data_IF_540429333207
#
_entry.id   IF_540429333207
#
_cell.length_a   1.000
_cell.length_b   1.000
_cell.length_c   1.000
_cell.angle_alpha   90.00
_cell.angle_beta   90.00
_cell.angle_gamma   90.00
#
_symmetry.space_group_name_H-M   'P 1'
#
loop_
_entity.id
_entity.type
_entity.pdbx_description
1 polymer ?
#
# COMPACT_ATOMS: atom_id res chain seq x y z
N UNK A 1 10.94 -27.53 -6.61
CA UNK A 1 11.02 -25.81 -7.45
C UNK A 1 9.18 -25.76 -7.66
N UNK A 2 8.84 -24.91 -7.26
CA UNK A 2 7.25 -24.51 -7.84
C UNK A 2 7.15 -23.36 -9.01
N UNK A 3 6.32 -24.37 -10.07
CA UNK A 3 6.43 -23.56 -11.59
C UNK A 3 5.27 -22.29 -11.12
N UNK A 4 5.72 -21.32 -11.24
CA UNK A 4 5.12 -20.18 -11.88
C UNK A 4 4.32 -20.20 -13.43
N UNK A 5 3.13 -20.39 -13.23
CA UNK A 5 2.25 -20.07 -14.74
C UNK A 5 1.57 -18.69 -14.54
N UNK A 6 1.72 -18.42 -16.27
CA UNK A 6 0.93 -17.25 -16.51
C UNK A 6 -0.52 -16.91 -16.16
N UNK A 7 -1.13 -15.96 -16.17
CA UNK A 7 -2.37 -15.77 -15.96
C UNK A 7 -3.31 -14.53 -16.64
N UNK A 8 -4.20 -14.19 -16.76
CA UNK A 8 -5.01 -13.37 -17.65
C UNK A 8 -4.82 -12.36 -17.03
N UNK A 9 -3.54 -11.61 -17.37
CA UNK A 9 -3.50 -10.21 -16.69
C UNK A 9 -3.86 -8.63 -17.54
N UNK A 10 -4.98 -9.28 -18.33
CA UNK A 10 -5.20 -8.02 -19.28
C UNK A 10 -5.91 -6.67 -18.63
N UNK A 11 -6.52 -6.93 -17.25
CA UNK A 11 -7.09 -6.11 -17.06
C UNK A 11 -6.51 -5.34 -15.72
N UNK A 12 -5.44 -5.98 -15.25
CA UNK A 12 -4.90 -5.49 -14.42
C UNK A 12 -4.08 -4.36 -14.78
N UNK A 13 -3.67 -3.72 -13.63
CA UNK A 13 -3.17 -1.86 -13.44
C UNK A 13 -1.73 -2.25 -13.52
N UNK A 14 -0.69 -3.51 -13.27
CA UNK A 14 0.40 -3.81 -13.01
C UNK A 14 0.45 -5.22 -14.17
N UNK A 15 0.83 -5.35 -15.06
CA UNK A 15 0.64 -6.45 -16.41
C UNK A 15 1.92 -7.35 -16.02
N UNK A 16 2.01 -8.12 -14.76
CA UNK A 16 3.20 -9.17 -14.39
C UNK A 16 3.40 -10.38 -15.64
N UNK A 17 2.37 -10.70 -16.08
CA UNK A 17 2.18 -11.83 -17.06
C UNK A 17 2.96 -11.59 -18.25
N UNK A 18 2.89 -10.72 -18.92
CA UNK A 18 3.82 -10.37 -20.21
C UNK A 18 5.37 -10.27 -20.11
N UNK A 19 5.94 -10.43 -18.57
CA UNK A 19 6.76 -10.68 -17.82
C UNK A 19 7.14 -12.07 -17.28
N UNK A 20 6.49 -12.29 -16.95
CA UNK A 20 6.50 -13.60 -15.73
C UNK A 20 5.55 -14.88 -16.05
N UNK A 21 5.91 -16.11 -16.22
CA UNK A 21 4.84 -17.11 -15.77
C UNK A 21 5.07 -17.76 -17.32
N UNK A 22 4.57 -19.12 -17.19
CA UNK A 22 4.71 -20.22 -18.39
C UNK A 22 3.33 -20.48 -18.42
N UNK A 23 3.47 -20.75 -19.60
CA UNK A 23 1.84 -20.81 -20.94
C UNK A 23 1.51 -22.36 -20.58
N UNK A 24 0.49 -22.31 -20.08
CA UNK A 24 -0.08 -24.03 -20.16
C UNK A 24 0.52 -24.85 -21.20
N UNK A 25 0.51 -24.36 -22.31
CA UNK A 25 1.48 -25.27 -23.54
C UNK A 25 2.77 -25.48 -23.15
N UNK A 26 3.31 -24.69 -22.85
CA UNK A 26 4.93 -24.89 -22.21
C UNK A 26 5.20 -25.66 -20.98
N UNK A 27 4.50 -25.25 -19.88
CA UNK A 27 4.29 -26.28 -18.89
C UNK A 27 4.30 -27.68 -18.97
N UNK A 28 3.63 -28.32 -19.86
CA UNK A 28 4.31 -29.85 -20.34
C UNK A 28 5.34 -30.16 -20.20
N UNK A 29 5.80 -29.28 -21.34
CA UNK A 29 7.82 -29.20 -21.56
C UNK A 29 9.15 -29.02 -20.81
N UNK A 30 8.32 -28.07 -19.81
CA UNK A 30 9.45 -27.56 -18.55
C UNK A 30 9.02 -28.89 -17.79
N UNK A 31 8.17 -29.48 -16.60
CA UNK A 31 7.89 -30.07 -16.52
C UNK A 31 8.74 -32.07 -16.70
N UNK A 32 8.63 -32.33 -18.01
CA UNK A 32 9.44 -32.93 -18.87
C UNK A 32 10.90 -32.72 -18.73
N UNK A 33 11.11 -31.53 -18.73
CA UNK A 33 12.87 -31.23 -18.73
C UNK A 33 13.44 -31.39 -17.06
N UNK A 34 12.75 -30.80 -16.42
CA UNK A 34 12.51 -30.67 -14.93
C UNK A 34 12.54 -31.95 -14.63
N UNK A 35 12.06 -33.08 -14.98
CA UNK A 35 12.45 -34.90 -14.70
C UNK A 35 13.31 -35.22 -15.29
N UNK A 36 13.94 -34.70 -16.57
CA UNK A 36 15.22 -35.40 -16.92
C UNK A 36 16.28 -34.40 -16.64
N UNK A 37 16.05 -33.72 -15.40
CA UNK A 37 17.39 -33.33 -15.17
C UNK A 37 17.62 -33.06 -13.56
N UNK A 38 16.65 -34.26 -13.09
CA UNK A 38 16.18 -34.58 -11.90
C UNK A 38 15.81 -33.29 -10.83
N UNK A 39 15.15 -32.48 -11.22
CA UNK A 39 14.60 -31.54 -10.25
C UNK A 39 13.15 -31.86 -9.79
N UNK A 40 13.14 -31.55 -8.90
CA UNK A 40 11.68 -31.96 -8.32
C UNK A 40 10.56 -30.69 -8.20
N UNK A 41 9.55 -31.44 -8.82
CA UNK A 41 8.83 -30.30 -9.54
C UNK A 41 7.44 -30.19 -8.25
N UNK A 42 7.13 -29.40 -7.24
CA UNK A 42 6.35 -29.64 -5.88
C UNK A 42 5.39 -28.99 -5.44
N UNK A 43 5.12 -27.95 -6.91
CA UNK A 43 3.64 -27.21 -6.73
C UNK A 43 3.95 -26.08 -8.03
N UNK A 44 3.06 -25.16 -7.88
CA UNK A 44 2.16 -24.29 -9.10
C UNK A 44 2.47 -22.86 -8.23
N UNK A 45 2.57 -21.93 -8.56
CA UNK A 45 2.46 -20.55 -8.02
C UNK A 45 2.13 -19.56 -9.31
N UNK A 46 0.79 -18.80 -9.17
CA UNK A 46 0.40 -17.87 -10.13
C UNK A 46 0.78 -16.51 -9.74
N UNK A 47 0.48 -15.35 -10.14
CA UNK A 47 0.37 -13.91 -9.59
C UNK A 47 -0.92 -12.91 -10.79
N UNK A 48 -1.54 -12.52 -10.30
CA UNK A 48 -2.86 -11.52 -11.15
C UNK A 48 -2.67 -10.20 -11.05
N UNK A 49 -1.47 -9.89 -10.42
CA UNK A 49 -0.79 -8.52 -11.09
C UNK A 49 -1.86 -7.34 -10.13
N UNK A 50 -0.97 -6.51 -9.97
CA UNK A 50 -1.51 -5.46 -8.32
C UNK A 50 -2.69 -5.50 -9.32
N UNK A 51 -3.81 -4.76 -8.46
CA UNK A 51 -4.93 -4.29 -8.99
C UNK A 51 -5.92 -3.76 -10.15
N UNK A 52 -6.21 -5.40 -10.30
CA UNK A 52 -6.35 -6.41 -11.05
C UNK A 52 -8.27 -6.47 -10.54
N UNK A 53 -9.37 -5.40 -11.12
CA UNK A 53 -10.56 -5.51 -11.40
C UNK A 53 -11.72 -6.30 -11.56
N UNK A 54 -10.57 -7.63 -12.04
CA UNK A 54 -11.54 -8.89 -12.00
C UNK A 54 -11.30 -10.12 -10.65
N UNK A 55 -12.20 -10.53 -9.99
CA UNK A 55 -11.86 -11.62 -8.98
C UNK A 55 -11.81 -12.80 -9.51
N UNK A 56 -12.22 -13.01 -11.16
CA UNK A 56 -12.31 -14.49 -11.58
C UNK A 56 -11.40 -15.09 -12.62
N UNK A 57 -9.96 -14.35 -12.03
CA UNK A 57 -8.79 -14.02 -12.92
C UNK A 57 -7.85 -15.04 -11.79
N UNK A 58 -8.22 -15.27 -10.32
CA UNK A 58 -8.48 -16.51 -9.43
C UNK A 58 -8.87 -17.57 -9.89
N UNK A 59 -10.05 -17.44 -10.37
CA UNK A 59 -10.98 -18.80 -10.37
C UNK A 59 -9.57 -19.89 -11.39
N UNK A 60 -10.08 -18.41 -12.30
CA UNK A 60 -9.46 -19.13 -14.07
C UNK A 60 -7.59 -19.50 -13.62
N UNK A 61 -7.39 -18.79 -12.85
CA UNK A 61 -5.65 -19.40 -12.83
C UNK A 61 -5.54 -21.03 -11.79
N UNK A 62 -7.11 -20.63 -10.75
CA UNK A 62 -6.42 -22.00 -9.73
C UNK A 62 -6.65 -23.07 -10.71
N UNK A 63 -7.76 -22.76 -11.71
CA UNK A 63 -8.58 -23.91 -12.53
C UNK A 63 -7.23 -24.23 -13.64
N UNK A 64 -6.43 -23.59 -13.97
CA UNK A 64 -5.27 -23.75 -15.12
C UNK A 64 -4.07 -24.39 -14.04
N UNK A 65 -3.92 -24.09 -12.92
CA UNK A 65 -2.81 -24.78 -11.86
C UNK A 65 -3.31 -25.71 -11.82
N UNK A 66 -4.46 -26.43 -11.40
CA UNK A 66 -5.27 -27.87 -11.37
C UNK A 66 -4.62 -28.45 -13.08
N UNK A 67 -4.63 -27.96 -13.77
CA UNK A 67 -4.62 -28.85 -15.07
C UNK A 67 -2.75 -28.94 -15.09
N UNK A 68 -2.01 -28.42 -14.52
CA UNK A 68 -0.55 -28.51 -14.72
C UNK A 68 -0.49 -29.22 -13.24
N UNK A 69 -0.83 -29.53 -12.20
CA UNK A 69 -0.99 -30.65 -11.28
C UNK A 69 -1.00 -32.09 -11.59
N UNK A 70 -2.16 -31.87 -12.80
CA UNK A 70 -2.72 -33.34 -13.59
C UNK A 70 -1.05 -33.96 -14.42
N UNK A 71 -0.95 -32.64 -15.51
CA UNK A 71 0.58 -32.58 -16.26
C UNK A 71 1.64 -33.24 -15.67
N UNK A 72 1.71 -32.67 -14.03
CA UNK A 72 2.68 -33.26 -13.69
C UNK A 72 2.98 -34.47 -12.39
N UNK A 73 1.46 -35.24 -12.38
CA UNK A 73 1.25 -36.74 -12.21
C UNK A 73 1.62 -37.29 -12.98
N UNK A 74 1.12 -37.20 -14.55
CA UNK A 74 1.58 -38.25 -15.30
C UNK A 74 3.01 -38.10 -15.85
N UNK A 75 4.13 -37.03 -15.19
CA UNK A 75 5.36 -37.10 -15.54
C UNK A 75 6.15 -37.50 -14.22
N UNK A 76 5.26 -38.03 -13.03
CA UNK A 76 5.66 -38.17 -11.83
C UNK A 76 6.12 -37.66 -10.89
N UNK A 77 5.90 -36.07 -10.83
CA UNK A 77 6.14 -35.16 -9.70
C UNK A 77 4.89 -35.38 -8.93
N UNK A 78 5.37 -35.26 -7.76
CA UNK A 78 4.70 -34.83 -6.26
C UNK A 78 4.26 -33.86 -5.79
N UNK A 79 3.49 -33.02 -6.72
CA UNK A 79 2.98 -31.84 -6.02
C UNK A 79 2.38 -31.73 -5.08
N UNK A 80 2.59 -31.03 -4.01
CA UNK A 80 1.72 -30.38 -2.71
C UNK A 80 1.21 -29.34 -2.10
N UNK A 81 2.24 -28.25 -3.34
CA UNK A 81 2.07 -26.48 -3.06
C UNK A 81 1.11 -25.89 -3.98
N UNK A 82 0.23 -25.52 -3.40
CA UNK A 82 0.03 -23.85 -4.62
C UNK A 82 0.02 -22.91 -3.72
N UNK A 83 0.57 -21.85 -4.96
CA UNK A 83 0.90 -20.71 -4.13
C UNK A 83 -0.32 -19.30 -5.08
N UNK A 84 -1.16 -19.09 -4.26
CA UNK A 84 -2.30 -18.54 -5.01
C UNK A 84 -1.90 -16.75 -5.22
N UNK A 85 -0.36 -16.50 -4.98
CA UNK A 85 -0.11 -15.14 -5.10
C UNK A 85 -0.31 -14.15 -4.43
N UNK A 86 -0.52 -12.95 -4.40
CA UNK A 86 -0.61 -11.65 -3.56
C UNK A 86 -1.81 -11.04 -4.53
N UNK A 87 -1.73 -9.07 -4.40
CA UNK A 87 -2.43 -8.19 -4.82
C UNK A 87 -3.71 -8.56 -4.35
N UNK A 88 -3.39 -8.71 -3.19
CA UNK A 88 -4.96 -8.30 -2.18
C UNK A 88 -4.80 -6.86 -1.96
N UNK A 89 -6.03 -6.22 -1.87
CA UNK A 89 -6.08 -4.93 -1.33
C UNK A 89 -5.89 -5.03 0.06
N UNK A 90 -5.06 -3.50 0.23
CA UNK A 90 -4.93 -2.89 1.58
C UNK A 90 -5.16 -1.73 2.82
N UNK A 91 -6.61 -1.57 1.33
CA UNK A 91 -7.54 -0.46 1.79
C UNK A 91 -9.01 -1.32 1.62
N UNK A 92 -10.23 -0.32 2.13
CA UNK A 92 -11.55 -0.90 2.25
C UNK A 92 -11.95 -0.11 0.90
N UNK A 93 -11.68 0.93 0.47
CA UNK A 93 -12.12 1.85 -0.79
C UNK A 93 -11.43 1.41 -1.82
N UNK A 94 -11.23 0.12 -1.85
CA UNK A 94 -10.36 -0.24 -2.84
C UNK A 94 -11.73 -0.82 -4.17
N UNK A 95 -11.67 -0.65 -5.46
CA UNK A 95 -12.77 -0.86 -6.39
C UNK A 95 -13.41 -2.28 -6.41
N UNK A 96 -12.45 -3.56 -5.77
CA UNK A 96 -12.69 -4.45 -5.57
C UNK A 96 -12.12 -4.73 -4.07
N UNK A 97 -12.96 -5.11 -3.13
CA UNK A 97 -12.85 -5.63 -1.63
C UNK A 97 -12.14 -7.03 -1.47
N UNK A 98 -11.59 -7.25 -0.36
CA UNK A 98 -10.61 -8.24 0.02
C UNK A 98 -11.53 -9.66 -0.08
N UNK A 99 -13.12 -9.22 0.57
CA UNK A 99 -13.69 -10.22 0.93
C UNK A 99 -14.03 -10.50 -0.43
N UNK A 100 -14.75 -9.82 -1.56
CA UNK A 100 -14.92 -10.21 -2.55
C UNK A 100 -14.06 -11.16 -3.42
N UNK A 101 -13.01 -11.01 -3.66
CA UNK A 101 -12.14 -11.95 -3.96
C UNK A 101 -11.14 -12.97 -3.15
N UNK A 102 -11.59 -13.43 -1.87
CA UNK A 102 -11.76 -14.45 -0.85
C UNK A 102 -12.20 -15.39 -1.10
N UNK A 103 -13.63 -15.02 -1.36
CA UNK A 103 -14.91 -15.40 -1.51
C UNK A 103 -14.79 -16.70 -2.72
N UNK A 104 -14.30 -15.54 -3.89
CA UNK A 104 -14.40 -16.48 -5.47
C UNK A 104 -13.46 -17.15 -5.41
N UNK A 105 -11.61 -17.20 -4.59
CA UNK A 105 -10.78 -17.89 -4.51
C UNK A 105 -11.13 -19.46 -3.27
N UNK A 106 -11.68 -18.93 -2.84
CA UNK A 106 -12.53 -20.03 -1.66
C UNK A 106 -13.41 -21.04 -2.69
N UNK A 107 -14.15 -20.59 -3.20
CA UNK A 107 -15.23 -21.42 -3.55
C UNK A 107 -14.11 -22.28 -5.20
N UNK A 108 -13.23 -21.85 -5.90
CA UNK A 108 -12.31 -22.27 -6.68
C UNK A 108 -11.57 -23.23 -5.79
N UNK A 109 -10.72 -22.93 -4.73
CA UNK A 109 -10.09 -24.13 -3.97
C UNK A 109 -10.87 -24.83 -3.88
N UNK A 110 -12.28 -24.78 -3.22
CA UNK A 110 -13.22 -26.21 -2.54
C UNK A 110 -13.53 -26.90 -4.04
N UNK A 111 -13.11 -26.52 -5.15
CA UNK A 111 -13.97 -27.02 -6.50
C UNK A 111 -12.73 -28.02 -6.90
N UNK A 112 -11.37 -26.85 -6.86
CA UNK A 112 -10.11 -27.90 -7.59
C UNK A 112 -9.19 -28.58 -6.98
N UNK A 113 -9.05 -27.84 -4.99
CA UNK A 113 -8.05 -28.71 -4.27
C UNK A 113 -8.78 -28.42 -2.57
N UNK A 114 -9.90 -29.75 -3.14
CA UNK A 114 -10.62 -29.66 -1.72
C UNK A 114 -9.81 -30.28 -0.91
N UNK A 115 -10.59 -29.86 0.29
CA UNK A 115 -10.23 -30.08 1.99
C UNK A 115 -9.39 -31.64 1.67
N UNK A 116 -8.39 -31.98 2.29
CA UNK A 116 -7.62 -33.39 2.26
C UNK A 116 -7.13 -33.95 1.08
N UNK A 117 -6.84 -32.97 -0.27
CA UNK A 117 -6.41 -33.58 -1.18
C UNK A 117 -4.87 -33.52 -1.10
N UNK A 118 -4.45 -32.74 0.02
CA UNK A 118 -2.84 -33.26 0.64
C UNK A 118 -2.30 -31.91 -0.01
N UNK A 119 -2.99 -31.08 -0.48
CA UNK A 119 -2.38 -29.66 -1.56
C UNK A 119 -2.21 -28.68 0.03
N UNK A 120 -0.72 -28.00 0.05
CA UNK A 120 -0.74 -26.76 0.76
C UNK A 120 -1.22 -25.32 0.32
N UNK A 121 -2.05 -24.78 0.60
CA UNK A 121 -1.94 -23.36 -0.28
C UNK A 121 -1.59 -22.51 0.87
N UNK A 122 -1.00 -21.74 -0.08
CA UNK A 122 -0.17 -20.65 0.70
C UNK A 122 -0.26 -19.48 -0.49
N UNK A 123 -0.16 -17.76 0.14
CA UNK A 123 -0.65 -16.71 -0.75
C UNK A 123 0.82 -15.79 0.16
N UNK A 124 0.57 -14.32 -0.71
CA UNK A 124 1.51 -13.43 -0.73
C UNK A 124 1.31 -12.27 -0.41
N UNK A 125 0.93 -11.96 0.68
CA UNK A 125 0.53 -10.76 1.20
C UNK A 125 1.41 -9.77 1.16
N UNK A 126 1.34 -8.82 0.57
CA UNK A 126 2.34 -7.61 0.68
C UNK A 126 1.55 -6.40 0.71
N UNK A 127 0.74 -5.58 0.22
CA UNK A 127 0.00 -4.19 0.37
C UNK A 127 -1.12 -4.86 1.70
N UNK A 128 -1.83 -6.28 1.25
CA UNK A 128 -2.59 -5.82 2.52
C UNK A 128 -2.06 -5.63 3.53
N UNK A 129 -1.14 -6.21 4.09
CA UNK A 129 -1.01 -6.22 5.81
C UNK A 129 -0.08 -4.63 6.08
N UNK A 130 0.45 -3.86 5.21
CA UNK A 130 1.37 -2.65 5.58
C UNK A 130 0.66 -1.08 4.64
N UNK A 131 -0.50 -1.42 4.37
CA UNK A 131 -0.89 -0.01 2.80
C UNK A 131 -1.35 0.60 4.39
N UNK A 132 -2.08 0.26 4.98
CA UNK A 132 -3.03 1.22 5.66
C UNK A 132 -2.31 1.96 7.13
N UNK A 133 -1.21 0.83 7.46
CA UNK A 133 -0.63 0.66 8.96
C UNK A 133 0.32 2.18 8.56
N UNK A 134 0.51 3.25 7.42
CA UNK A 134 2.14 4.21 7.76
C UNK A 134 0.90 5.16 6.87
N UNK A 135 0.92 6.47 7.53
CA UNK A 135 0.69 8.00 7.42
C UNK A 135 1.98 8.64 7.40
N UNK A 136 2.27 9.32 6.39
CA UNK A 136 3.00 9.93 5.98
C UNK A 136 2.64 11.57 6.03
N UNK A 137 3.48 12.41 6.80
CA UNK A 137 3.65 13.37 6.85
C UNK A 137 4.51 14.79 6.50
N UNK A 138 4.68 15.50 5.63
CA UNK A 138 4.96 16.24 4.51
C UNK A 138 5.21 17.85 4.89
N UNK A 139 6.63 18.28 4.64
CA UNK A 139 6.53 19.67 4.84
C UNK A 139 6.09 20.33 3.28
N UNK A 140 5.73 21.94 3.58
CA UNK A 140 5.48 22.31 2.62
C UNK A 140 6.89 23.21 2.52
N UNK A 141 8.18 22.99 1.40
CA UNK A 141 9.44 23.81 1.64
C UNK A 141 9.20 25.00 0.83
N UNK A 142 8.69 25.18 -0.40
CA UNK A 142 8.29 26.25 -1.40
C UNK A 142 6.86 26.51 -1.32
N UNK A 143 6.37 27.69 -1.73
CA UNK A 143 5.49 28.06 -2.55
C UNK A 143 5.71 28.90 -3.71
N UNK A 144 4.89 28.92 -5.11
CA UNK A 144 5.19 29.86 -5.61
C UNK A 144 3.43 29.67 -6.44
N UNK A 145 3.19 31.17 -6.46
CA UNK A 145 1.79 31.68 -7.50
C UNK A 145 2.08 31.72 -8.41
N UNK A 146 1.64 31.29 -9.92
CA UNK A 146 1.62 31.41 -11.24
C UNK A 146 0.35 31.47 -11.83
N UNK A 147 0.51 33.20 -12.52
CA UNK A 147 -0.53 33.55 -13.13
C UNK A 147 -1.05 33.34 -14.10
N UNK A 148 -2.04 32.38 -14.68
CA UNK A 148 -2.59 32.20 -16.24
C UNK A 148 -2.48 32.85 -16.75
N UNK A 149 -1.70 33.27 -17.96
CA UNK A 149 -1.95 34.03 -18.98
C UNK A 149 -2.71 33.36 -19.80
N UNK A 150 -4.05 34.22 -19.79
CA UNK A 150 -5.52 33.87 -20.96
C UNK A 150 -4.94 34.64 -22.08
N UNK A 151 -4.59 33.74 -23.17
CA UNK A 151 -4.50 34.55 -25.02
C UNK A 151 -5.99 34.92 -24.95
N UNK A 152 -6.65 35.88 -25.20
CA UNK A 152 -8.02 36.20 -25.97
C UNK A 152 -9.22 36.11 -25.02
N UNK A 153 -9.21 36.24 -23.85
CA UNK A 153 -10.55 36.94 -23.27
C UNK A 153 -10.77 38.36 -23.11
N UNK A 154 -11.23 39.19 -23.83
CA UNK A 154 -11.46 40.93 -23.06
C UNK A 154 -11.86 40.83 -21.49
N UNK A 155 -11.15 41.42 -21.03
CA UNK A 155 -11.22 41.67 -19.45
C UNK A 155 -12.68 41.74 -18.95
N UNK A 156 -13.09 40.90 -18.36
CA UNK A 156 -14.15 41.01 -17.16
C UNK A 156 -13.52 41.13 -15.79
N UNK A 157 -13.99 42.22 -15.02
CA UNK A 157 -12.88 42.34 -13.64
C UNK A 157 -13.41 41.62 -12.75
N UNK A 158 -12.95 40.31 -12.90
CA UNK A 158 -12.85 39.15 -11.92
C UNK A 158 -11.23 38.82 -12.14
N UNK A 159 -10.61 38.99 -10.73
CA UNK A 159 -9.08 38.02 -10.54
C UNK A 159 -8.72 37.27 -11.57
N UNK A 160 -7.79 37.25 -12.55
CA UNK A 160 -7.10 36.69 -13.14
C UNK A 160 -7.07 35.00 -12.72
N UNK A 161 -6.92 34.28 -13.37
CA UNK A 161 -7.24 32.78 -12.82
C UNK A 161 -5.55 32.45 -12.02
N UNK A 162 -5.11 32.02 -10.97
CA UNK A 162 -4.09 31.89 -10.31
C UNK A 162 -3.68 30.14 -10.02
N UNK A 163 -2.97 29.81 -10.43
CA UNK A 163 -2.84 28.36 -9.35
C UNK A 163 -1.38 28.84 -8.59
N UNK A 164 -1.84 27.57 -7.45
CA UNK A 164 -0.96 27.60 -6.61
C UNK A 164 0.29 26.54 -6.87
N UNK A 165 1.37 26.88 -6.34
CA UNK A 165 2.45 25.70 -6.64
C UNK A 165 2.99 25.49 -5.62
N UNK A 166 2.82 23.99 -4.56
CA UNK A 166 3.66 24.11 -3.27
C UNK A 166 4.59 23.16 -3.48
N UNK A 167 5.95 23.24 -3.13
CA UNK A 167 6.98 21.95 -2.93
C UNK A 167 6.98 21.47 -1.86
N UNK A 168 7.69 20.22 -1.82
CA UNK A 168 7.49 19.40 -0.48
C UNK A 168 8.46 18.84 -0.23
N UNK A 169 8.75 18.65 0.94
CA UNK A 169 10.00 17.84 1.31
C UNK A 169 10.27 16.21 0.86
N UNK A 170 9.38 16.03 0.13
CA UNK A 170 9.25 14.16 -0.50
C UNK A 170 8.56 14.51 -2.09
N UNK A 171 8.87 13.60 -2.85
CA UNK A 171 8.62 13.64 -4.08
C UNK A 171 8.55 12.12 -4.68
N UNK A 172 7.75 12.07 -6.04
CA UNK A 172 7.73 10.99 -6.71
C UNK A 172 8.62 10.06 -6.73
N UNK A 173 10.57 10.37 -6.44
CA UNK A 173 11.07 9.07 -6.49
C UNK A 173 11.39 8.81 -5.38
N UNK A 174 10.46 9.48 -4.42
CA UNK A 174 11.09 8.99 -2.90
C UNK A 174 9.59 8.09 -2.42
N UNK A 175 8.30 8.70 -1.49
CA UNK A 175 7.31 8.16 -0.87
C UNK A 175 6.29 8.08 -2.04
N UNK A 176 6.37 9.26 -3.26
CA UNK A 176 4.74 8.99 -3.90
C UNK A 176 5.46 8.51 -5.56
N UNK A 177 5.68 7.24 -5.20
CA UNK A 177 6.52 6.41 -6.65
C UNK A 177 5.30 5.74 -7.04
N UNK A 178 4.15 5.64 -5.94
CA UNK A 178 2.66 5.34 -6.55
C UNK A 178 2.34 6.02 -7.82
N UNK A 179 2.86 7.41 -7.63
CA UNK A 179 2.20 8.24 -8.82
C UNK A 179 3.21 7.69 -10.20
N UNK A 180 4.20 7.16 -10.29
CA UNK A 180 5.13 7.15 -11.46
C UNK A 180 4.97 5.19 -11.69
N UNK A 181 4.37 4.92 -11.11
CA UNK A 181 4.84 3.18 -10.89
C UNK A 181 3.17 2.77 -10.87
N UNK A 182 2.51 3.15 -10.24
CA UNK A 182 0.78 2.52 -10.05
C UNK A 182 -0.15 3.45 -10.54
N UNK A 183 0.51 4.72 -11.31
CA UNK A 183 -0.74 6.16 -11.41
C UNK A 183 -1.56 6.42 -10.70
N UNK A 184 -1.27 6.34 -9.38
CA UNK A 184 -1.99 6.40 -7.96
C UNK A 184 -1.56 7.59 -7.71
N UNK A 185 -2.28 9.02 -7.66
CA UNK A 185 -2.23 9.84 -7.00
C UNK A 185 -2.78 10.22 -5.28
N UNK A 186 -1.97 10.32 -4.56
CA UNK A 186 -2.44 10.13 -3.02
C UNK A 186 -3.25 11.81 -3.09
N UNK A 187 -4.27 11.28 -1.99
CA UNK A 187 -4.94 12.93 -1.56
C UNK A 187 -4.19 13.19 -0.42
N UNK A 188 -4.41 14.63 -0.37
CA UNK A 188 -3.60 14.77 0.66
C UNK A 188 -4.64 15.61 1.95
N UNK A 189 -4.44 15.21 3.01
CA UNK A 189 -5.27 15.64 4.28
C UNK A 189 -4.89 16.62 4.47
N UNK A 190 -5.77 17.97 5.00
CA UNK A 190 -5.18 19.06 5.45
C UNK A 190 -5.09 18.32 7.10
N UNK A 191 -4.06 19.19 8.36
CA UNK A 191 -3.99 18.96 9.14
C UNK A 191 -4.71 20.04 10.38
N UNK A 192 -5.13 21.03 9.99
CA UNK A 192 -6.27 21.85 10.19
C UNK A 192 -7.63 21.61 8.81
N UNK A 193 -8.58 21.76 9.21
CA UNK A 193 -9.87 21.45 8.68
C UNK A 193 -10.04 23.02 8.46
N UNK A 194 -9.79 23.26 6.67
CA UNK A 194 -10.17 24.57 6.28
C UNK A 194 -12.10 24.75 6.93
N UNK A 195 -12.22 26.56 7.34
CA UNK A 195 -13.24 26.81 7.59
C UNK A 195 -14.10 26.66 6.33
N UNK A 196 -15.34 26.81 6.57
CA UNK A 196 -16.04 26.62 5.62
C UNK A 196 -16.34 27.91 4.26
N UNK A 197 -15.93 29.37 4.93
CA UNK A 197 -15.83 30.76 4.79
C UNK A 197 -14.23 30.74 3.92
N UNK A 198 -13.53 29.44 3.94
CA UNK A 198 -11.72 29.55 2.94
C UNK A 198 -11.95 29.72 1.68
N UNK A 199 -11.43 30.49 0.58
CA UNK A 199 -11.54 30.46 -0.71
C UNK A 199 -10.26 29.15 -1.05
N UNK A 200 -11.11 28.30 -2.11
CA UNK A 200 -9.94 27.08 -2.40
C UNK A 200 -9.24 27.64 -3.80
N UNK A 201 -7.90 27.54 -4.20
CA UNK A 201 -6.96 27.51 -5.06
C UNK A 201 -7.10 26.58 -6.08
N UNK A 202 -6.85 26.51 -7.38
CA UNK A 202 -6.13 25.79 -7.96
C UNK A 202 -4.54 25.47 -7.23
N UNK A 203 -4.63 24.31 -7.08
CA UNK A 203 -2.95 23.62 -6.74
C UNK A 203 -2.60 22.61 -7.31
N UNK A 204 -1.01 22.75 -7.40
CA UNK A 204 -0.19 21.33 -7.68
C UNK A 204 0.65 21.08 -6.49
N UNK A 205 0.67 20.03 -6.22
CA UNK A 205 2.02 19.68 -5.43
C UNK A 205 3.10 18.78 -6.54
N UNK A 206 4.52 19.02 -5.72
CA UNK A 206 5.59 19.05 -6.41
C UNK A 206 6.88 18.66 -5.23
N UNK A 207 7.66 17.45 -5.79
CA UNK A 207 8.53 17.15 -5.19
C UNK A 207 10.03 18.16 -5.15
N UNK A 208 11.00 17.67 -4.38
CA UNK A 208 11.97 18.29 -4.30
C UNK A 208 13.18 18.36 -5.38
N UNK A 209 12.90 17.29 -6.37
CA UNK A 209 13.72 17.15 -7.66
C UNK A 209 13.48 18.41 -8.85
N UNK A 210 14.83 18.68 -9.52
CA UNK A 210 14.38 19.93 -10.22
C UNK A 210 14.64 19.39 -11.71
N UNK A 211 13.28 18.54 -11.33
CA UNK A 211 12.66 18.27 -12.84
C UNK A 211 11.22 18.19 -13.36
N UNK A 212 10.57 18.30 -14.36
CA UNK A 212 9.42 18.62 -14.47
C UNK A 212 8.14 17.03 -14.35
N UNK A 213 8.79 15.76 -13.88
CA UNK A 213 8.26 14.44 -14.02
C UNK A 213 8.13 14.42 -12.20
N UNK A 214 8.56 14.81 -11.04
CA UNK A 214 8.46 14.85 -10.01
C UNK A 214 7.25 15.88 -8.95
N UNK A 215 5.99 15.52 -10.08
CA UNK A 215 5.12 16.09 -9.73
C UNK A 215 3.97 14.70 -9.60
N UNK A 216 3.27 15.18 -8.12
CA UNK A 216 2.59 14.25 -7.17
C UNK A 216 1.55 14.95 -7.33
N UNK A 217 1.00 15.78 -8.02
CA UNK A 217 -0.95 15.97 -8.01
C UNK A 217 -0.93 16.96 -8.45
N UNK A 218 -1.72 17.53 -9.41
CA UNK A 218 -2.20 18.32 -10.79
C UNK A 218 -4.00 18.94 -10.31
N UNK A 219 -4.23 20.17 -10.34
CA UNK A 219 -5.71 20.43 -10.39
C UNK A 219 -6.18 19.84 -8.95
N UNK A 220 -5.81 20.28 -7.91
CA UNK A 220 -6.29 19.89 -6.29
C UNK A 220 -6.77 21.61 -6.05
N UNK A 221 -7.95 21.05 -5.40
CA UNK A 221 -8.42 22.34 -4.83
C UNK A 221 -8.35 22.88 -3.09
N UNK A 222 -7.50 23.46 -3.14
CA UNK A 222 -6.55 23.55 -1.74
C UNK A 222 -7.16 24.84 -1.09
N UNK A 223 -7.29 25.14 0.18
CA UNK A 223 -7.21 26.58 0.57
C UNK A 223 -5.98 27.08 0.46
N UNK A 224 -5.55 28.20 0.76
CA UNK A 224 -3.94 29.02 0.62
C UNK A 224 -3.39 28.36 2.08
N UNK A 225 -2.39 27.37 1.88
CA UNK A 225 -1.27 27.25 2.52
C UNK A 225 0.02 27.71 2.69
N UNK A 226 0.66 27.50 3.64
CA UNK A 226 2.00 28.21 3.56
C UNK A 226 3.46 27.25 3.73
N UNK A 227 4.42 27.98 3.47
CA UNK A 227 5.60 27.45 3.72
C UNK A 227 5.76 27.30 5.71
N UNK A 228 5.94 25.61 5.98
CA UNK A 228 6.25 25.10 6.84
C UNK A 228 4.80 24.59 7.24
N UNK A 229 3.73 24.74 6.76
CA UNK A 229 2.36 23.77 6.66
C UNK A 229 2.70 22.11 6.54
N UNK A 230 1.73 21.28 7.39
CA UNK A 230 1.72 19.57 7.03
C UNK A 230 1.02 19.43 6.27
N UNK A 231 1.44 18.45 5.41
CA UNK A 231 0.09 17.42 4.64
C UNK A 231 0.31 15.89 5.06
N UNK A 232 -0.70 15.63 4.79
CA UNK A 232 -0.42 14.51 5.75
C UNK A 232 -1.29 13.23 4.76
N UNK A 233 -0.62 12.18 4.40
CA UNK A 233 -1.04 11.28 3.26
C UNK A 233 -1.51 9.88 4.39
N UNK A 234 -2.64 9.55 3.86
CA UNK A 234 -2.93 8.06 4.31
C UNK A 234 -2.59 7.18 3.42
N UNK A 235 -2.62 5.53 4.32
CA UNK A 235 -2.46 5.00 3.07
C UNK A 235 -0.81 4.41 2.73
N UNK A 236 -0.32 4.93 3.04
CA UNK A 236 1.37 4.87 2.33
C UNK A 236 2.28 3.93 2.98
N UNK A 237 1.77 2.57 3.40
CA UNK A 237 2.57 1.63 4.10
C UNK A 237 3.46 0.49 2.86
N UNK A 238 2.33 0.38 1.52
CA UNK A 238 3.09 -0.15 0.60
C UNK A 238 4.17 0.63 -0.39
N UNK A 239 5.48 -0.14 -0.95
CA UNK A 239 6.44 0.17 -1.89
C UNK A 239 6.79 1.67 -1.70
N UNK A 240 6.35 2.32 -0.62
CA UNK A 240 6.78 3.62 -0.36
C UNK A 240 8.14 3.92 0.43
N UNK A 241 8.05 2.95 1.58
CA UNK A 241 9.82 3.38 2.46
C UNK A 241 10.51 2.87 1.49
N UNK A 242 11.98 2.76 1.42
CA UNK A 242 12.88 2.44 0.74
C UNK A 242 12.97 2.53 -0.84
N UNK A 243 12.50 3.01 -1.67
CA UNK A 243 13.10 3.38 -3.13
C UNK A 243 13.25 4.97 -3.03
N UNK A 244 13.83 5.49 -1.83
CA UNK A 244 14.56 6.93 -2.15
C UNK A 244 15.44 6.62 -2.45
N UNK A 245 16.13 7.14 -3.69
CA UNK A 245 17.38 7.72 -4.52
C UNK A 245 17.96 8.33 -3.13
N UNK A 246 19.12 8.33 -3.22
CA UNK A 246 19.89 9.12 -2.59
C UNK A 246 20.65 10.65 -3.38
N UNK A 247 19.50 10.91 -4.07
CA UNK A 247 19.37 12.22 -5.45
C UNK A 247 18.82 13.23 -3.82
N UNK A 248 20.36 13.59 -3.52
CA UNK A 248 20.03 15.04 -2.46
C UNK A 248 20.17 15.17 -1.21
N UNK A 249 20.68 13.60 -0.70
CA UNK A 249 21.39 13.90 0.86
C UNK A 249 20.30 14.11 1.95
N UNK A 250 19.23 14.00 1.68
CA UNK A 250 17.98 14.13 2.39
C UNK A 250 18.03 12.82 3.43
N UNK A 251 17.78 13.14 5.19
CA UNK A 251 17.56 12.61 5.97
C UNK A 251 16.59 10.95 5.56
N UNK A 252 16.72 10.08 6.13
CA UNK A 252 15.93 8.57 5.61
C UNK A 252 14.63 8.99 7.21
N UNK A 253 13.51 9.39 6.18
CA UNK A 253 12.46 9.93 6.90
C UNK A 253 11.86 9.02 8.65
N UNK A 254 11.88 9.56 9.07
CA UNK A 254 11.28 8.80 10.51
C UNK A 254 10.84 8.32 10.94
N UNK A 255 10.64 6.66 10.33
CA UNK A 255 9.66 5.72 11.12
C UNK A 255 8.93 6.14 12.45
N UNK A 256 8.15 6.59 13.00
CA UNK A 256 7.67 6.30 14.53
C UNK A 256 6.58 4.99 14.61
N UNK A 257 7.27 3.80 14.93
CA UNK A 257 5.84 2.31 15.67
C UNK A 257 4.87 3.10 16.38
N UNK A 258 3.77 2.86 16.58
CA UNK A 258 2.68 2.88 17.70
C UNK A 258 2.15 1.61 17.68
N UNK A 259 1.72 1.12 18.90
CA UNK A 259 1.13 -0.22 19.01
C UNK A 259 -0.15 0.34 20.24
N UNK A 260 -1.21 -0.17 20.03
CA UNK A 260 -2.12 0.26 21.52
C UNK A 260 -2.20 -0.78 22.18
N UNK A 261 -2.27 -1.21 23.77
CA UNK A 261 -2.19 -1.90 24.52
C UNK A 261 -3.07 -2.91 24.08
N UNK A 262 -4.48 -2.48 23.58
CA UNK A 262 -5.00 -3.70 23.43
C UNK A 262 -4.44 -4.77 22.22
N UNK A 263 -3.99 -3.74 20.79
CA UNK A 263 -3.39 -4.93 20.20
C UNK A 263 -2.04 -5.61 20.92
N UNK A 264 -1.44 -4.94 21.19
CA UNK A 264 -0.23 -5.58 21.68
C UNK A 264 -0.53 -6.67 22.89
N UNK A 265 -1.71 -6.58 23.70
CA UNK A 265 -1.93 -7.91 24.27
C UNK A 265 -2.73 -8.96 23.46
N UNK A 266 -3.27 -8.48 22.65
CA UNK A 266 -4.02 -9.79 21.31
C UNK A 266 -2.72 -10.49 20.87
N UNK A 267 -1.65 -9.81 20.25
CA UNK A 267 -0.40 -10.54 19.43
C UNK A 267 0.28 -11.03 21.10
N UNK A 268 0.59 -10.98 21.83
CA UNK A 268 0.88 -12.10 22.84
C UNK A 268 0.63 -12.92 23.25
N UNK A 269 -0.84 -13.09 23.45
CA UNK A 269 -1.67 -14.21 23.58
C UNK A 269 -1.77 -15.50 22.49
N UNK A 270 -0.85 -14.73 20.88
CA UNK A 270 -0.77 -15.52 20.31
C UNK A 270 0.22 -16.07 19.81
N UNK A 271 1.34 -14.94 20.52
CA UNK A 271 2.87 -15.46 20.37
C UNK A 271 3.64 -16.12 21.39
N UNK A 272 3.33 -15.69 22.47
CA UNK A 272 3.50 -16.79 23.68
C UNK A 272 2.32 -18.01 24.14
N UNK A 273 3.36 -19.34 23.91
CA UNK A 273 2.50 -20.31 24.88
C UNK A 273 2.11 -19.93 26.46
N UNK A 274 0.94 -19.83 26.46
CA UNK A 274 0.07 -19.79 28.18
C UNK A 274 1.53 -20.04 29.11
N UNK A 275 1.92 -19.48 29.81
CA UNK A 275 3.60 -19.70 31.25
C UNK A 275 2.20 -20.10 32.07
N UNK A 276 2.19 -21.39 32.38
CA UNK A 276 1.54 -22.02 33.81
C UNK A 276 2.02 -21.08 34.71
N UNK A 277 0.23 -20.48 35.73
CA UNK A 277 0.13 -19.35 36.81
C UNK A 277 1.17 -20.40 37.69
N UNK A 278 2.41 -20.19 37.60
CA UNK A 278 3.66 -20.36 39.61
C UNK A 278 3.30 -18.70 39.85
N UNK A 279 2.81 -18.98 40.82
CA UNK A 279 1.85 -18.42 42.05
C UNK A 279 3.48 -17.51 42.61
N UNK A 280 3.54 -16.02 41.99
CA UNK A 280 4.59 -15.41 42.43
C UNK A 280 4.28 -13.92 43.14
N UNK A 281 3.16 -13.92 44.17
CA UNK A 281 3.34 -13.50 45.41
C UNK A 281 4.41 -12.63 45.42
N UNK A 282 4.71 -11.42 45.23
CA UNK A 282 5.62 -10.30 45.67
C UNK A 282 7.15 -10.17 44.41
N UNK A 283 6.57 -9.59 43.43
CA UNK A 283 7.56 -8.50 42.83
C UNK A 283 7.03 -7.70 42.04
N UNK A 284 7.74 -6.40 42.57
CA UNK A 284 7.45 -5.01 42.08
C UNK A 284 7.20 -4.56 40.67
N UNK A 285 6.21 -5.04 39.57
CA UNK A 285 6.34 -4.36 38.11
C UNK A 285 6.65 -3.55 38.43
N UNK A 286 7.72 -2.99 37.66
CA UNK A 286 8.18 -1.29 37.20
C UNK A 286 7.52 -0.43 36.44
N UNK A 287 6.90 0.39 36.95
CA UNK A 287 6.17 1.48 36.45
C UNK A 287 6.53 2.06 35.83
N UNK A 288 5.64 1.09 34.29
CA UNK A 288 6.00 1.86 32.77
C UNK A 288 5.92 3.11 32.80
N UNK A 289 6.33 4.08 32.25
CA UNK A 289 6.59 5.77 32.36
C UNK A 289 5.34 5.71 31.00
N UNK A 290 4.20 5.65 30.97
CA UNK A 290 3.47 6.09 29.82
C UNK A 290 2.26 7.03 30.67
N UNK A 291 2.57 8.17 29.78
CA UNK A 291 2.19 9.51 30.03
C UNK A 291 0.07 8.77 29.62
N UNK A 292 0.02 8.36 30.80
CA UNK A 292 -1.95 8.56 30.32
C UNK A 292 -2.68 9.40 29.67
N UNK A 293 -2.84 10.34 28.84
CA UNK A 293 -3.71 11.18 28.42
C UNK A 293 -5.33 10.68 28.29
N UNK A 294 -5.60 10.57 29.19
CA UNK A 294 -7.23 10.58 29.86
C UNK A 294 -8.08 11.70 29.29
N UNK A 295 -9.58 11.46 28.28
CA UNK A 295 -10.13 12.61 28.09
C UNK A 295 -10.77 13.72 28.59
N UNK A 296 -10.89 14.98 27.68
CA UNK A 296 -11.94 16.01 27.97
C UNK A 296 -11.24 17.15 28.74
N UNK A 297 -11.11 18.11 28.57
CA UNK A 297 -11.24 19.05 29.29
C UNK A 297 -11.56 20.44 28.15
N UNK A 298 -12.81 20.68 28.15
CA UNK A 298 -12.57 22.34 27.00
C UNK A 298 -12.30 23.40 28.07
N UNK A 299 -10.83 24.09 28.33
CA UNK A 299 -10.85 25.34 28.67
C UNK A 299 -10.05 26.06 27.37
N UNK A 300 -11.18 27.52 26.90
CA UNK A 300 -9.93 28.34 25.81
C UNK A 300 -9.03 28.95 26.69
N UNK A 301 -8.05 29.45 25.99
CA UNK A 301 -6.55 30.16 26.45
C UNK A 301 -6.54 31.49 27.03
N UNK A 302 -6.81 31.23 28.44
CA UNK A 302 -6.35 32.86 28.95
C UNK A 302 -5.25 33.39 28.53
N UNK A 303 -4.93 34.09 28.05
CA UNK A 303 -3.86 34.71 27.88
C UNK A 303 -3.60 36.06 29.53
N UNK A 304 -2.02 35.56 30.01
CA UNK A 304 -1.71 36.72 30.99
C UNK A 304 -0.71 37.13 30.81
N UNK A 305 -0.26 38.68 31.07
CA UNK A 305 0.13 39.17 30.42
C UNK A 305 1.66 39.24 31.01
N UNK A 306 2.95 40.05 30.31
CA UNK A 306 4.18 40.55 30.36
C UNK A 306 4.56 41.62 31.63
N UNK A 307 5.40 40.90 32.65
CA UNK A 307 5.79 41.90 33.50
C UNK A 307 7.81 41.50 33.66
N UNK A 308 8.64 42.38 32.39
CA UNK A 308 9.24 43.33 32.93
C UNK A 308 9.78 43.42 34.62
N UNK A 309 10.92 42.82 34.96
CA UNK A 309 11.90 43.43 35.83
C UNK A 309 13.33 43.14 35.08
#
# INVERSE_FOLDING_TARGET
MVLCIATNDSHSRSRLCLKFGASLKSCRRLLQNAKKSHVDVVGVSFHIGSGCPDPQAYAQSIADARLVFEMGAELGHKMHILDVGGSFPGVEEAKVRFEEIVSVINSALDLYFPEGCGVDILAKLGRYYVTSAFTLAVSITAKKEVLLDQPGREEEPGAAPKTIVYHLDEGVYGFFNSVLFDNTCPTPILQKKPSIEQPLHNSSLWGPAVDGCDCIAEGLWLPQLHVGDWLVFENMGAYTVGMGSLLGGTQTCRVTYAMSRVAWEALREKLLPAEPDEDAEGVCKPLSCGWEITDTLCVGPVFTPASIM
#
